data_IF_564704088268
#
_entry.id   IF_564704088268
#
_cell.length_a   1.000
_cell.length_b   1.000
_cell.length_c   1.000
_cell.angle_alpha   90.00
_cell.angle_beta   90.00
_cell.angle_gamma   90.00
#
_symmetry.space_group_name_H-M   'P 1'
#
loop_
_entity.id
_entity.type
_entity.pdbx_description
1 polymer ?
#
# COMPACT_ATOMS: atom_id res chain seq x y z
N UNK A 1 46.21 -42.67 11.83
CA UNK A 1 45.98 -40.97 10.71
C UNK A 1 45.17 -40.81 10.04
N UNK A 2 44.37 -40.18 9.90
CA UNK A 2 43.40 -39.94 8.55
C UNK A 2 44.46 -38.82 7.62
N UNK A 3 44.05 -39.54 6.17
CA UNK A 3 44.58 -39.05 5.27
C UNK A 3 44.07 -37.59 4.79
N UNK A 4 44.27 -36.75 4.48
CA UNK A 4 44.14 -35.39 3.57
C UNK A 4 42.68 -35.69 2.59
N UNK A 5 42.95 -36.62 1.78
CA UNK A 5 42.34 -37.37 1.15
C UNK A 5 41.08 -37.68 1.75
N UNK A 6 40.74 -38.16 3.12
CA UNK A 6 39.73 -38.32 3.85
C UNK A 6 39.33 -37.07 4.10
N UNK A 7 39.37 -36.35 4.19
CA UNK A 7 39.02 -35.16 5.23
C UNK A 7 38.49 -33.84 3.89
N UNK A 8 39.36 -34.08 2.71
CA UNK A 8 38.62 -33.57 1.80
C UNK A 8 37.55 -34.21 1.04
N UNK A 9 37.36 -35.64 1.18
CA UNK A 9 35.82 -36.19 0.73
C UNK A 9 35.45 -35.94 1.99
N UNK A 10 35.50 -36.12 3.18
CA UNK A 10 34.20 -35.63 3.63
C UNK A 10 33.98 -34.19 4.03
N UNK A 11 34.80 -33.14 3.46
CA UNK A 11 34.01 -32.22 3.91
C UNK A 11 33.31 -32.06 2.12
N UNK A 12 33.55 -32.09 1.03
CA UNK A 12 33.06 -32.40 -0.06
C UNK A 12 31.43 -33.02 0.06
N UNK A 13 31.23 -34.24 0.75
CA UNK A 13 30.40 -34.84 0.85
C UNK A 13 29.42 -34.29 1.95
N UNK A 14 30.03 -33.56 3.48
CA UNK A 14 29.26 -32.10 3.67
C UNK A 14 29.17 -30.83 2.80
N UNK A 15 29.29 -30.38 2.15
CA UNK A 15 28.75 -29.49 1.08
C UNK A 15 28.24 -29.91 0.22
N UNK A 16 27.53 -31.38 -0.34
CA UNK A 16 26.67 -31.62 -1.15
C UNK A 16 25.51 -32.07 -0.38
N UNK A 17 25.36 -32.08 1.01
CA UNK A 17 24.56 -32.09 1.98
C UNK A 17 24.04 -30.77 2.64
N UNK A 18 24.56 -29.91 2.14
CA UNK A 18 24.02 -28.87 2.78
C UNK A 18 23.15 -28.01 2.10
N UNK A 19 21.62 -27.82 3.23
CA UNK A 19 20.88 -26.87 2.22
C UNK A 19 21.42 -26.06 1.40
N UNK A 20 20.78 -25.51 0.26
CA UNK A 20 21.24 -24.21 -0.50
C UNK A 20 20.80 -22.97 0.56
N UNK A 21 21.53 -21.60 0.02
CA UNK A 21 20.90 -20.58 1.29
C UNK A 21 19.91 -19.97 0.86
N UNK A 22 18.99 -20.52 1.53
CA UNK A 22 16.99 -20.14 1.30
C UNK A 22 17.06 -18.79 1.74
N UNK A 23 17.08 -17.84 0.29
CA UNK A 23 16.26 -16.57 0.44
C UNK A 23 14.68 -16.37 1.48
N UNK A 24 15.09 -15.78 2.59
CA UNK A 24 14.12 -15.99 3.35
C UNK A 24 12.68 -15.58 2.95
N UNK A 25 13.36 -14.21 1.98
CA UNK A 25 12.25 -12.98 1.13
C UNK A 25 11.65 -13.88 0.02
N UNK A 26 12.12 -14.61 -0.77
CA UNK A 26 12.02 -15.39 -1.78
C UNK A 26 10.51 -16.25 -1.11
N UNK A 27 11.24 -16.70 -0.15
CA UNK A 27 10.12 -17.72 0.38
C UNK A 27 8.84 -17.32 0.35
N UNK A 28 9.10 -15.86 0.81
CA UNK A 28 7.52 -15.50 1.11
C UNK A 28 6.36 -15.18 -0.25
N UNK A 29 7.42 -14.56 -1.01
CA UNK A 29 6.42 -14.53 -2.27
C UNK A 29 6.04 -15.90 -2.70
N UNK A 30 6.95 -16.88 -2.92
CA UNK A 30 6.94 -18.54 -3.43
C UNK A 30 6.02 -19.03 -2.88
N UNK A 31 5.54 -19.07 -1.36
CA UNK A 31 4.63 -20.08 -0.37
C UNK A 31 3.36 -19.27 -0.69
N UNK A 32 3.00 -17.86 -1.39
CA UNK A 32 2.06 -17.26 -1.84
C UNK A 32 1.82 -17.98 -3.68
N UNK A 33 2.49 -18.88 -3.87
CA UNK A 33 2.35 -18.73 -5.28
C UNK A 33 2.15 -20.34 -5.32
N UNK A 34 2.74 -20.77 -4.62
CA UNK A 34 2.56 -22.73 -4.33
C UNK A 34 1.43 -22.81 -3.25
N UNK A 35 0.72 -22.04 -2.52
CA UNK A 35 -0.62 -22.09 -2.04
C UNK A 35 -1.76 -22.05 -3.05
N UNK A 36 -1.59 -21.23 -4.25
CA UNK A 36 -2.38 -20.89 -5.24
C UNK A 36 -3.08 -22.50 -6.28
N UNK A 37 -1.49 -22.40 -6.51
CA UNK A 37 -1.28 -23.47 -7.57
C UNK A 37 -1.98 -25.18 -6.86
N UNK A 38 -1.67 -25.42 -5.55
CA UNK A 38 -2.19 -26.15 -5.03
C UNK A 38 -3.90 -26.44 -4.51
N UNK A 39 -4.69 -25.61 -4.46
CA UNK A 39 -5.80 -25.67 -4.08
C UNK A 39 -6.15 -25.71 -5.20
N UNK A 40 -6.02 -25.75 -6.57
CA UNK A 40 -6.42 -25.77 -8.01
C UNK A 40 -6.58 -26.81 -8.34
N UNK A 41 -5.93 -28.00 -7.37
CA UNK A 41 -5.98 -29.77 -7.60
C UNK A 41 -6.68 -30.46 -6.85
N UNK A 42 -7.11 -29.81 -6.26
CA UNK A 42 -8.58 -30.39 -4.92
C UNK A 42 -10.00 -30.36 -5.45
N UNK A 43 -10.14 -29.03 -6.13
CA UNK A 43 -11.56 -29.05 -7.11
C UNK A 43 -12.27 -29.74 -8.07
N UNK A 44 -11.76 -30.55 -7.77
CA UNK A 44 -12.20 -31.82 -9.25
C UNK A 44 -12.15 -33.13 -8.37
N UNK A 45 -13.27 -33.61 -7.82
CA UNK A 45 -13.61 -34.77 -7.35
C UNK A 45 -14.87 -34.24 -6.10
N UNK A 46 -15.82 -34.83 -6.71
CA UNK A 46 -16.87 -35.63 -6.00
C UNK A 46 -18.49 -34.99 -7.17
N UNK A 47 -18.72 -35.99 -7.77
CA UNK A 47 -20.04 -35.99 -8.30
C UNK A 47 -20.60 -37.64 -7.90
N UNK A 48 -22.14 -37.26 -7.45
CA UNK A 48 -23.31 -38.31 -7.16
C UNK A 48 -22.31 -38.95 -6.48
N UNK A 49 -23.76 -39.59 -5.26
CA UNK A 49 -24.47 -40.78 -5.25
C UNK A 49 -25.48 -40.42 -3.99
N UNK A 50 -26.88 -40.48 -4.61
CA UNK A 50 -28.02 -40.22 -3.45
C UNK A 50 -28.35 -41.79 -3.37
N UNK A 51 -28.54 -42.22 -2.15
CA UNK A 51 -29.89 -43.08 -1.29
C UNK A 51 -29.99 -43.08 -0.25
N UNK A 52 -31.13 -43.31 0.20
CA UNK A 52 -31.68 -43.19 1.37
C UNK A 52 -31.94 -44.55 2.10
N UNK A 53 -32.27 -44.24 3.61
CA UNK A 53 -32.71 -45.11 4.22
C UNK A 53 -32.82 -44.55 6.08
N UNK A 54 -33.95 -44.52 6.61
CA UNK A 54 -34.78 -45.14 7.68
C UNK A 54 -34.02 -45.47 8.98
N UNK A 55 -34.37 -44.83 10.08
CA UNK A 55 -34.65 -45.52 11.22
C UNK A 55 -33.63 -45.12 12.72
N UNK A 56 -34.02 -45.43 13.80
CA UNK A 56 -33.98 -45.93 15.29
C UNK A 56 -32.94 -45.01 16.36
N UNK A 57 -33.98 -44.64 17.41
CA UNK A 57 -33.77 -44.61 18.27
C UNK A 57 -32.48 -45.16 19.59
N UNK A 58 -32.55 -44.23 20.66
CA UNK A 58 -31.56 -44.53 21.72
C UNK A 58 -30.32 -44.76 22.49
N UNK A 59 -29.96 -43.94 23.23
CA UNK A 59 -29.25 -43.88 24.29
C UNK A 59 -27.52 -44.29 24.47
N UNK A 60 -26.98 -43.76 25.34
CA UNK A 60 -26.03 -44.29 26.29
C UNK A 60 -24.67 -43.35 26.42
N UNK A 61 -24.25 -43.30 27.84
CA UNK A 61 -23.06 -42.09 28.56
C UNK A 61 -21.89 -43.18 28.60
N UNK A 62 -21.03 -42.72 28.52
CA UNK A 62 -19.56 -43.16 29.10
C UNK A 62 -18.48 -41.66 29.06
N UNK A 63 -17.89 -41.00 29.93
CA UNK A 63 -16.90 -41.63 31.18
C UNK A 63 -15.97 -42.51 30.70
N UNK A 64 -14.69 -41.40 30.55
CA UNK A 64 -13.10 -41.55 30.99
C UNK A 64 -12.54 -43.42 30.38
N UNK A 65 -11.46 -43.31 29.80
CA UNK A 65 -10.51 -43.25 31.47
C UNK A 65 -9.42 -41.92 30.95
N UNK A 66 -8.26 -41.87 31.92
CA UNK A 66 -7.08 -41.00 32.20
C UNK A 66 -5.78 -42.25 31.25
N UNK A 67 -5.05 -41.62 30.73
CA UNK A 67 -4.01 -42.09 31.09
C UNK A 67 -3.09 -41.28 31.54
N UNK A 68 -1.89 -42.20 32.55
CA UNK A 68 -0.70 -41.49 33.00
C UNK A 68 0.37 -42.47 32.32
N UNK A 69 1.13 -41.37 32.01
CA UNK A 69 2.88 -41.94 32.41
C UNK A 69 3.41 -42.61 31.39
N UNK A 70 4.33 -42.54 30.28
CA UNK A 70 5.61 -43.08 29.82
C UNK A 70 6.62 -42.08 30.10
N UNK A 71 7.69 -42.18 30.84
CA UNK A 71 8.88 -41.49 31.03
C UNK A 71 9.63 -41.48 29.65
N UNK A 72 10.04 -40.44 29.04
CA UNK A 72 11.17 -40.67 27.88
C UNK A 72 12.44 -39.25 28.47
N UNK A 73 13.51 -39.72 28.52
CA UNK A 73 15.05 -39.28 28.58
C UNK A 73 15.75 -37.86 28.14
N UNK A 74 15.34 -37.05 29.02
CA UNK A 74 16.09 -35.40 28.18
C UNK A 74 17.32 -35.93 28.10
N UNK A 75 17.74 -35.70 26.23
CA UNK A 75 18.66 -36.16 26.02
C UNK A 75 19.61 -34.72 26.08
N UNK A 76 20.34 -34.10 27.13
CA UNK A 76 20.97 -32.74 27.51
C UNK A 76 21.60 -32.50 25.99
N UNK A 77 21.61 -31.50 25.15
CA UNK A 77 22.34 -31.29 23.78
C UNK A 77 23.17 -30.25 24.62
N UNK A 78 24.45 -30.42 24.20
CA UNK A 78 25.46 -29.44 24.76
C UNK A 78 25.34 -28.26 23.57
N UNK A 79 25.17 -27.90 23.92
CA UNK A 79 25.14 -26.10 22.84
C UNK A 79 26.82 -25.84 22.79
N UNK A 80 27.99 -25.85 22.20
CA UNK A 80 29.19 -25.75 21.77
C UNK A 80 28.52 -24.24 21.38
N UNK A 81 29.66 -23.55 21.77
CA UNK A 81 29.48 -21.80 21.54
C UNK A 81 30.47 -21.61 20.18
N UNK A 82 29.52 -21.21 18.92
CA UNK A 82 30.06 -21.00 17.67
C UNK A 82 30.30 -19.74 18.13
N UNK A 83 31.56 -19.51 18.07
CA UNK A 83 32.97 -18.11 17.96
C UNK A 83 32.13 -17.27 16.83
N UNK A 84 31.31 -16.07 16.71
CA UNK A 84 31.13 -15.62 16.38
C UNK A 84 32.12 -14.43 15.31
N UNK A 85 31.69 -14.90 14.21
CA UNK A 85 32.75 -14.38 13.34
C UNK A 85 32.30 -12.99 12.64
N UNK A 86 33.27 -11.96 13.15
CA UNK A 86 32.59 -10.22 13.13
C UNK A 86 32.53 -10.26 11.62
N UNK A 87 31.76 -9.43 10.93
CA UNK A 87 31.72 -9.36 9.80
C UNK A 87 32.25 -7.78 9.40
N UNK A 88 33.81 -7.90 9.05
CA UNK A 88 34.24 -7.02 8.72
C UNK A 88 34.29 -7.32 6.86
N UNK A 89 33.58 -5.82 6.29
CA UNK A 89 33.98 -5.32 5.34
C UNK A 89 32.43 -4.66 5.05
N UNK A 90 32.69 -2.98 5.56
CA UNK A 90 31.72 -2.30 4.92
C UNK A 90 32.15 -1.93 4.03
N UNK A 91 30.66 -2.66 2.72
CA UNK A 91 30.46 -2.45 1.55
C UNK A 91 30.29 -0.93 1.38
N UNK A 92 31.44 -0.19 0.30
CA UNK A 92 31.09 0.83 0.18
C UNK A 92 30.01 1.37 -0.33
N UNK A 93 29.53 2.41 0.49
CA UNK A 93 28.53 3.19 0.34
C UNK A 93 28.51 3.56 -1.43
N UNK A 94 27.53 2.73 -2.05
CA UNK A 94 27.41 3.15 -3.53
C UNK A 94 27.12 4.70 -3.47
N UNK A 95 27.79 6.13 -3.64
CA UNK A 95 27.23 7.18 -3.72
C UNK A 95 25.95 7.44 -5.09
N UNK A 96 24.77 7.92 -4.63
CA UNK A 96 23.94 7.66 -5.54
C UNK A 96 24.21 8.47 -6.77
N UNK A 97 23.92 7.70 -7.74
CA UNK A 97 24.58 8.55 -9.21
C UNK A 97 23.06 9.19 -9.10
N UNK A 98 23.48 10.11 -8.96
CA UNK A 98 23.07 11.55 -8.77
C UNK A 98 22.62 12.11 -10.30
N UNK A 99 21.25 12.27 -10.65
CA UNK A 99 21.41 13.43 -12.04
C UNK A 99 22.75 14.44 -11.77
N UNK A 100 23.40 14.32 -12.78
CA UNK A 100 24.74 15.96 -12.11
C UNK A 100 24.12 16.83 -12.48
N UNK A 101 24.19 18.04 -11.50
CA UNK A 101 23.23 19.34 -10.52
C UNK A 101 22.82 19.88 -11.87
N UNK A 102 21.49 20.22 -12.07
CA UNK A 102 21.21 20.57 -13.19
C UNK A 102 20.27 19.95 -14.84
N UNK A 103 20.83 18.60 -14.08
CA UNK A 103 20.18 17.28 -15.38
C UNK A 103 18.85 17.10 -15.24
N UNK A 104 17.26 17.22 -15.74
CA UNK A 104 16.32 16.54 -15.46
C UNK A 104 16.29 15.04 -15.07
N UNK A 105 15.56 14.39 -13.93
CA UNK A 105 15.31 13.56 -14.22
C UNK A 105 14.38 12.79 -15.16
N UNK A 106 14.74 11.68 -15.57
CA UNK A 106 13.95 10.99 -16.89
C UNK A 106 12.88 10.63 -16.81
N UNK A 107 11.86 10.93 -17.36
CA UNK A 107 10.27 10.45 -17.68
C UNK A 107 10.20 8.44 -16.71
N UNK A 108 8.94 8.67 -15.72
CA UNK A 108 8.67 6.82 -15.41
C UNK A 108 9.05 6.11 -16.83
N UNK A 109 8.13 6.46 -17.83
CA UNK A 109 8.21 5.94 -19.40
C UNK A 109 9.39 5.10 -19.67
N UNK A 110 10.74 6.23 -19.05
CA UNK A 110 12.20 6.08 -19.80
C UNK A 110 12.86 4.72 -18.47
N UNK A 111 12.48 4.91 -17.12
CA UNK A 111 13.27 4.39 -16.23
C UNK A 111 12.60 3.43 -16.22
N UNK A 112 11.16 3.47 -16.15
CA UNK A 112 10.68 2.09 -16.19
C UNK A 112 9.55 1.53 -17.01
N UNK A 113 10.00 1.43 -17.83
CA UNK A 113 8.58 1.24 -19.51
C UNK A 113 8.00 0.36 -19.37
N UNK A 114 7.71 -0.60 -18.40
CA UNK A 114 7.32 -2.09 -18.69
C UNK A 114 6.33 -1.49 -17.51
N UNK A 115 6.24 -0.62 -16.78
CA UNK A 115 5.84 -0.01 -15.21
C UNK A 115 4.63 1.16 -15.93
N UNK A 116 4.68 1.96 -17.26
CA UNK A 116 4.01 3.15 -17.35
C UNK A 116 2.89 2.59 -19.02
N UNK A 117 2.11 2.13 -18.22
CA UNK A 117 0.51 2.34 -19.27
C UNK A 117 -0.42 3.53 -19.69
N UNK A 118 -1.30 3.48 -20.51
CA UNK A 118 -2.01 4.63 -20.90
C UNK A 118 -3.29 3.67 -20.92
N UNK A 119 -4.25 4.72 -20.14
CA UNK A 119 -5.94 4.51 -20.31
C UNK A 119 -6.49 5.21 -20.40
N UNK A 120 -7.96 5.46 -20.84
CA UNK A 120 -8.69 6.67 -20.98
C UNK A 120 -9.14 7.37 -19.78
N UNK A 121 -9.64 8.94 -19.97
CA UNK A 121 -10.14 9.53 -18.58
C UNK A 121 -11.37 8.71 -18.46
N UNK A 122 -11.89 8.36 -19.69
CA UNK A 122 -13.82 8.30 -19.04
C UNK A 122 -13.55 6.74 -19.73
N UNK A 123 -14.82 6.19 -18.92
CA UNK A 123 -15.36 4.71 -19.36
C UNK A 123 -16.37 4.89 -20.96
N UNK A 124 -16.88 4.34 -21.34
CA UNK A 124 -17.58 4.87 -22.86
C UNK A 124 -18.59 5.09 -22.32
N UNK A 125 -19.27 5.21 -21.52
CA UNK A 125 -20.70 5.77 -20.45
C UNK A 125 -20.40 6.68 -19.89
N UNK A 126 -19.39 7.48 -20.04
CA UNK A 126 -19.33 8.45 -19.63
C UNK A 126 -18.35 9.13 -18.11
N UNK A 127 -18.11 7.87 -17.55
CA UNK A 127 -17.75 7.87 -16.27
C UNK A 127 -16.36 8.48 -15.86
N UNK A 128 -15.90 8.96 -14.97
CA UNK A 128 -14.17 9.36 -15.15
C UNK A 128 -13.66 8.48 -13.98
N UNK A 129 -12.92 8.05 -14.75
CA UNK A 129 -11.56 6.81 -14.07
C UNK A 129 -10.66 7.79 -13.09
N UNK A 130 -10.97 6.94 -11.87
CA UNK A 130 -9.68 7.61 -10.99
C UNK A 130 -9.26 5.89 -10.38
N UNK A 131 -7.75 5.97 -11.21
CA UNK A 131 -7.00 4.70 -10.35
C UNK A 131 -7.09 4.84 -8.74
N UNK A 132 -7.15 3.84 -8.30
CA UNK A 132 -6.95 3.48 -6.66
C UNK A 132 -5.72 2.34 -6.34
N UNK A 133 -5.67 1.25 -6.84
CA UNK A 133 -4.53 0.18 -6.29
C UNK A 133 -4.04 -0.58 -7.77
N UNK A 134 -3.08 -0.91 -7.60
CA UNK A 134 -2.70 -2.79 -8.29
C UNK A 134 -3.22 -3.62 -7.73
N UNK A 135 -3.78 -4.43 -8.64
CA UNK A 135 -4.65 -5.57 -8.26
C UNK A 135 -3.15 -6.95 -8.66
N UNK A 136 -2.87 -6.20 -10.32
CA UNK A 136 -1.01 -7.21 -10.47
C UNK A 136 -0.64 -6.15 -11.41
N UNK A 137 0.58 -6.90 -11.67
CA UNK A 137 1.42 -5.91 -12.81
C UNK A 137 0.39 -5.43 -13.87
N UNK A 138 -0.46 -6.06 -14.55
CA UNK A 138 -1.01 -5.90 -15.32
C UNK A 138 -2.53 -5.53 -15.33
N UNK A 139 -2.98 -5.10 -14.43
CA UNK A 139 -4.94 -5.25 -13.64
C UNK A 139 -4.70 -3.95 -12.53
N UNK A 140 -5.44 -3.40 -12.86
CA UNK A 140 -5.39 -2.21 -11.84
C UNK A 140 -7.05 -1.86 -11.18
N UNK A 141 -7.20 -1.88 -9.99
CA UNK A 141 -8.73 -1.10 -9.06
C UNK A 141 -8.89 -0.07 -9.94
N UNK A 142 -9.77 0.42 -10.46
CA UNK A 142 -10.20 1.69 -10.82
C UNK A 142 -11.93 2.21 -10.45
N UNK A 143 -12.21 3.10 -9.86
CA UNK A 143 -12.98 4.28 -9.09
C UNK A 143 -13.50 5.15 -10.71
N UNK A 144 -15.09 3.92 -11.06
CA UNK A 144 -15.62 5.03 -12.36
C UNK A 144 -16.49 5.98 -11.62
N UNK A 145 -16.49 7.23 -11.56
CA UNK A 145 -17.28 8.66 -10.94
C UNK A 145 -17.74 8.89 -11.98
N UNK A 146 -19.22 9.22 -11.47
CA UNK A 146 -20.16 10.52 -11.98
C UNK A 146 -19.96 11.49 -12.07
N UNK A 147 -18.99 12.20 -11.05
CA UNK A 147 -18.58 13.23 -10.59
C UNK A 147 -17.68 13.01 -9.22
N UNK A 148 -16.77 14.39 -9.55
CA UNK A 148 -15.73 14.26 -8.36
C UNK A 148 -15.89 14.00 -6.53
N UNK A 149 -15.68 12.78 -6.87
CA UNK A 149 -15.47 11.73 -5.52
C UNK A 149 -16.69 11.06 -5.55
N UNK A 150 -17.80 11.15 -6.37
CA UNK A 150 -18.44 10.51 -6.36
C UNK A 150 -18.69 9.11 -7.00
N UNK A 151 -17.97 8.32 -6.76
CA UNK A 151 -18.11 7.08 -7.17
C UNK A 151 -19.06 6.28 -7.49
N UNK A 152 -19.20 5.69 -8.85
CA UNK A 152 -20.58 5.19 -8.95
C UNK A 152 -20.38 3.19 -9.23
N UNK A 153 -19.34 3.26 -9.50
CA UNK A 153 -18.89 1.52 -9.23
C UNK A 153 -17.61 1.42 -9.12
N UNK A 154 -16.98 0.36 -8.80
CA UNK A 154 -15.59 0.04 -9.21
C UNK A 154 -15.60 -0.69 -10.38
N UNK A 155 -14.62 -1.07 -10.90
CA UNK A 155 -13.87 -1.95 -12.32
C UNK A 155 -12.69 -2.15 -12.00
N UNK A 156 -11.97 -3.23 -13.13
CA UNK A 156 -10.69 -3.94 -13.00
C UNK A 156 -10.72 -3.82 -14.10
N UNK A 157 -9.38 -2.58 -14.11
CA UNK A 157 -8.60 -2.29 -15.75
C UNK A 157 -7.62 -3.12 -15.94
N UNK A 158 -7.66 -3.73 -17.43
CA UNK A 158 -7.07 -5.01 -17.93
C UNK A 158 -5.83 -3.59 -18.93
N UNK A 159 -4.83 -3.05 -18.25
CA UNK A 159 -3.65 -2.37 -18.88
C UNK A 159 -3.29 -2.90 -20.62
N UNK A 160 -2.95 -4.73 -20.58
CA UNK A 160 -2.62 -4.93 -21.72
C UNK A 160 -3.68 -5.33 -22.54
N UNK A 161 -4.77 -5.39 -22.35
CA UNK A 161 -6.00 -5.24 -23.35
C UNK A 161 -6.65 -3.90 -23.46
N UNK A 162 -6.45 -3.41 -22.67
CA UNK A 162 -7.17 -2.10 -22.51
C UNK A 162 -8.81 -2.07 -22.30
N UNK A 163 -9.02 -2.92 -21.29
CA UNK A 163 -10.37 -3.68 -21.44
C UNK A 163 -10.67 -3.52 -20.06
N UNK A 164 -11.81 -2.93 -19.87
CA UNK A 164 -12.65 -3.06 -17.83
C UNK A 164 -13.75 -3.92 -17.95
N UNK A 165 -13.51 -4.57 -16.95
CA UNK A 165 -14.82 -5.15 -16.38
C UNK A 165 -15.62 -4.70 -14.82
N UNK A 166 -16.95 -4.26 -15.11
CA UNK A 166 -17.55 -4.06 -13.85
C UNK A 166 -17.24 -5.02 -12.31
N UNK A 167 -16.73 -4.68 -11.07
CA UNK A 167 -16.46 -5.45 -10.05
C UNK A 167 -17.77 -5.19 -9.11
N UNK A 168 -18.30 -4.12 -8.76
CA UNK A 168 -18.88 -3.63 -7.96
C UNK A 168 -19.71 -2.05 -8.30
N UNK A 169 -21.28 -2.01 -8.11
CA UNK A 169 -21.90 -1.01 -8.14
C UNK A 169 -21.84 -0.46 -6.93
N UNK A 170 -22.39 0.84 -6.59
CA UNK A 170 -21.43 1.48 -5.69
C UNK A 170 -23.01 1.60 -4.92
N UNK A 171 -23.59 1.05 -3.14
CA UNK A 171 -24.65 1.60 -2.99
C UNK A 171 -25.30 3.12 -2.61
N UNK A 172 -25.55 3.80 -4.00
CA UNK A 172 -25.77 5.09 -4.40
C UNK A 172 -27.06 5.67 -3.57
N UNK A 173 -27.79 4.81 -3.21
CA UNK A 173 -29.05 5.01 -2.40
C UNK A 173 -29.06 6.29 -1.03
N UNK A 174 -27.51 6.45 -0.67
CA UNK A 174 -27.53 7.04 0.60
C UNK A 174 -27.34 8.41 0.30
N UNK A 175 -27.60 9.38 0.80
CA UNK A 175 -27.22 10.42 0.31
C UNK A 175 -25.80 11.45 0.81
N UNK A 176 -25.38 12.00 0.29
CA UNK A 176 -24.24 12.32 0.61
C UNK A 176 -23.03 11.34 1.12
N UNK A 177 -23.06 9.90 0.13
CA UNK A 177 -21.96 9.40 0.39
C UNK A 177 -20.68 9.52 -0.67
N UNK A 178 -19.79 9.33 0.30
CA UNK A 178 -18.46 9.53 -0.64
C UNK A 178 -17.45 8.08 0.24
N UNK A 179 -16.96 7.20 -1.30
CA UNK A 179 -15.88 6.11 -1.03
C UNK A 179 -14.65 6.61 -0.64
N UNK A 180 -14.00 6.95 0.78
CA UNK A 180 -13.52 7.77 1.29
C UNK A 180 -11.67 6.90 0.54
N UNK A 181 -11.46 5.41 0.98
CA UNK A 181 -10.74 4.51 0.68
C UNK A 181 -11.12 3.24 0.11
N UNK A 182 -10.24 2.45 -0.23
CA UNK A 182 -10.41 0.74 -1.28
C UNK A 182 -9.18 0.45 -0.76
N UNK A 183 -9.40 -1.49 -0.55
CA UNK A 183 -8.06 -1.94 -0.43
C UNK A 183 -8.54 -3.37 -0.85
N UNK A 184 -7.53 -3.66 -1.61
CA UNK A 184 -7.62 -5.32 -2.30
C UNK A 184 -6.53 -6.28 -1.76
N UNK A 185 -7.29 -7.68 -1.78
CA UNK A 185 -6.92 -8.63 -0.74
C UNK A 185 -7.03 -9.49 -1.77
N UNK A 186 -6.37 -11.13 -1.80
CA UNK A 186 -6.50 -12.13 -2.58
C UNK A 186 -8.06 -12.38 -3.14
N UNK A 187 -8.59 -12.16 -2.56
CA UNK A 187 -10.35 -12.96 -2.97
C UNK A 187 -11.29 -12.04 -2.42
N UNK A 188 -10.55 -10.58 -2.58
CA UNK A 188 -12.24 -9.27 -1.62
C UNK A 188 -11.57 -7.70 -1.86
N UNK A 189 -12.21 -7.35 -2.41
CA UNK A 189 -12.22 -5.46 -2.49
C UNK A 189 -13.15 -5.18 -1.47
N UNK A 190 -12.34 -4.52 -0.65
CA UNK A 190 -13.32 -3.64 0.51
C UNK A 190 -13.32 -1.84 0.44
N UNK A 191 -13.86 -1.64 0.47
CA UNK A 191 -14.02 0.35 0.73
C UNK A 191 -14.55 0.57 1.90
N UNK A 192 -14.83 1.68 2.47
CA UNK A 192 -15.32 2.35 3.27
C UNK A 192 -16.03 3.41 2.97
N UNK A 193 -17.04 3.70 2.92
CA UNK A 193 -18.22 5.26 2.64
C UNK A 193 -18.36 6.40 4.28
N UNK A 194 -18.39 7.55 3.56
CA UNK A 194 -18.33 8.68 4.98
C UNK A 194 -19.44 9.39 4.33
N UNK A 195 -19.57 10.12 5.10
CA UNK A 195 -20.88 11.12 4.84
C UNK A 195 -20.59 12.72 5.60
N UNK A 196 -19.37 12.80 5.16
CA UNK A 196 -18.35 14.11 5.18
C UNK A 196 -19.57 16.08 5.48
N UNK A 197 -20.67 15.97 4.54
CA UNK A 197 -21.48 16.57 4.69
C UNK A 197 -23.26 16.56 5.49
N UNK A 198 -22.74 15.55 6.09
CA UNK A 198 -23.77 15.17 7.31
C UNK A 198 -24.01 15.93 8.52
N UNK A 199 -23.07 16.02 8.83
CA UNK A 199 -22.94 16.60 10.12
C UNK A 199 -22.50 15.10 11.18
N UNK A 200 -22.51 14.02 10.91
CA UNK A 200 -22.62 12.75 11.21
C UNK A 200 -21.47 12.19 11.08
N UNK A 201 -20.51 11.66 12.45
CA UNK A 201 -19.46 10.98 12.81
C UNK A 201 -19.68 9.28 12.31
N UNK A 202 -19.52 8.87 10.88
CA UNK A 202 -20.31 7.83 10.25
C UNK A 202 -19.75 6.98 9.60
N UNK A 203 -19.21 5.77 9.28
CA UNK A 203 -18.66 5.11 8.86
C UNK A 203 -19.12 3.42 8.56
N UNK A 204 -19.26 3.22 6.72
CA UNK A 204 -19.74 1.71 7.18
C UNK A 204 -18.76 1.09 5.98
N UNK A 205 -18.37 0.08 5.88
CA UNK A 205 -17.97 -0.99 5.22
C UNK A 205 -18.30 -2.13 4.34
N UNK A 206 -17.78 -2.03 3.31
CA UNK A 206 -18.38 -3.53 2.27
C UNK A 206 -16.91 -4.20 1.47
N UNK A 207 -17.78 -5.23 0.97
CA UNK A 207 -16.99 -6.01 0.85
C UNK A 207 -17.74 -6.46 -0.84
N UNK A 208 -16.75 -6.92 -1.96
CA UNK A 208 -17.21 -7.69 -2.98
C UNK A 208 -16.17 -8.98 -3.15
N UNK A 209 -16.05 -9.96 -3.60
CA UNK A 209 -15.35 -10.63 -4.43
C UNK A 209 -14.61 -10.20 -5.97
N UNK A 210 -13.42 -10.29 -5.56
CA UNK A 210 -12.29 -9.82 -6.74
C UNK A 210 -13.13 -10.37 -8.20
N UNK A 211 -13.84 -11.49 -8.55
CA UNK A 211 -14.32 -12.05 -9.53
C UNK A 211 -15.98 -11.05 -9.95
N UNK A 212 -16.11 -10.17 -8.92
CA UNK A 212 -17.05 -9.03 -8.66
C UNK A 212 -18.30 -9.79 -8.44
N UNK A 213 -19.31 -9.18 -8.50
CA UNK A 213 -21.00 -8.95 -7.97
C UNK A 213 -21.48 -8.19 -6.64
N UNK A 214 -22.24 -8.15 -6.53
CA UNK A 214 -23.24 -7.57 -5.36
C UNK A 214 -22.42 -7.25 -4.40
N UNK A 215 -22.32 -6.27 -3.87
CA UNK A 215 -21.33 -5.57 -3.05
C UNK A 215 -22.29 -5.85 -1.38
N UNK A 216 -21.51 -6.47 -0.15
CA UNK A 216 -21.98 -6.62 0.95
C UNK A 216 -21.74 -5.52 1.93
N UNK A 217 -22.74 -5.09 2.79
CA UNK A 217 -22.29 -4.31 3.60
C UNK A 217 -22.20 -5.08 4.79
N UNK A 218 -20.37 -5.21 5.15
CA UNK A 218 -20.26 -6.02 6.36
C UNK A 218 -20.06 -5.43 8.02
N UNK A 219 -19.74 -4.04 8.11
CA UNK A 219 -20.30 -3.17 9.45
C UNK A 219 -20.45 -1.67 9.27
N UNK A 220 -20.81 -1.11 10.17
CA UNK A 220 -21.00 0.10 10.64
C UNK A 220 -20.57 0.77 11.87
N UNK A 221 -19.95 1.69 11.50
CA UNK A 221 -19.53 2.60 12.66
C UNK A 221 -19.43 4.07 12.86
N UNK A 222 -20.22 4.81 14.27
CA UNK A 222 -19.91 5.51 14.52
C UNK A 222 -19.03 6.45 15.29
N UNK A 223 -18.94 7.75 15.60
CA UNK A 223 -18.43 8.18 16.78
C UNK A 223 -16.85 7.92 16.51
N UNK A 224 -15.68 7.76 17.72
CA UNK A 224 -14.66 8.09 17.33
C UNK A 224 -13.88 6.52 16.06
N UNK A 225 -15.09 5.47 16.08
CA UNK A 225 -14.52 4.70 15.37
C UNK A 225 -14.97 5.00 13.95
N UNK A 226 -15.78 5.92 13.62
CA UNK A 226 -15.85 6.67 12.47
C UNK A 226 -14.89 7.66 11.23
N UNK A 227 -13.73 7.75 12.49
CA UNK A 227 -12.54 8.30 12.23
C UNK A 227 -11.60 7.26 11.47
N UNK A 228 -12.04 6.67 9.94
CA UNK A 228 -10.98 6.11 9.95
C UNK A 228 -10.03 6.41 9.20
N UNK A 229 -8.91 5.96 9.58
CA UNK A 229 -7.17 6.70 9.05
C UNK A 229 -6.90 5.33 7.78
N UNK A 230 -6.76 4.05 8.35
CA UNK A 230 -6.66 2.86 7.22
C UNK A 230 -7.26 1.90 7.69
N UNK A 231 -7.60 1.59 5.94
CA UNK A 231 -8.15 -0.01 6.20
C UNK A 231 -7.22 -1.35 5.66
N UNK A 232 -7.94 -2.35 5.90
CA UNK A 232 -6.77 -3.75 4.94
C UNK A 232 -7.98 -4.76 4.86
N UNK A 233 -7.65 -5.56 4.21
CA UNK A 233 -8.26 -6.93 3.80
C UNK A 233 -7.77 -8.23 4.46
N UNK A 234 -8.34 -9.16 4.89
CA UNK A 234 -8.19 -10.89 5.15
C UNK A 234 -8.55 -11.20 3.80
N UNK A 235 -8.30 -12.75 4.27
CA UNK A 235 -9.52 -13.80 3.07
C UNK A 235 -10.78 -13.88 4.57
N UNK A 236 -11.10 -13.44 5.32
CA UNK A 236 -12.59 -13.63 6.18
C UNK A 236 -12.77 -12.11 6.94
N UNK A 237 -12.07 -11.00 6.52
CA UNK A 237 -11.80 -9.63 7.48
C UNK A 237 -11.78 -8.60 7.05
N UNK A 238 -12.75 -7.70 6.87
CA UNK A 238 -12.00 -6.06 7.18
C UNK A 238 -11.32 -5.49 8.09
N UNK A 239 -10.29 -5.17 8.13
CA UNK A 239 -9.61 -4.96 9.45
C UNK A 239 -9.39 -3.05 9.03
N UNK A 240 -9.14 -2.21 10.22
CA UNK A 240 -9.37 -1.02 9.57
C UNK A 240 -8.46 -0.28 11.40
N UNK A 241 -8.08 0.85 11.22
CA UNK A 241 -7.15 1.47 12.37
C UNK A 241 -8.44 2.78 12.55
N UNK A 242 -9.06 3.51 13.16
CA UNK A 242 -9.55 5.06 13.57
C UNK A 242 -7.99 5.62 14.05
N UNK A 243 -8.01 7.05 13.62
CA UNK A 243 -7.44 8.09 14.51
C UNK A 243 -7.47 7.65 15.66
N UNK A 244 -7.72 7.09 16.74
CA UNK A 244 -7.22 6.76 18.20
C UNK A 244 -8.10 5.57 18.27
N UNK A 245 -6.89 4.57 19.41
CA UNK A 245 -7.57 4.04 20.15
C UNK A 245 -7.17 2.37 19.84
N UNK A 246 -6.57 1.80 18.59
CA UNK A 246 -6.13 0.68 18.18
C UNK A 246 -6.58 0.37 17.24
N UNK A 247 -6.41 -1.26 16.81
CA UNK A 247 -7.32 -1.45 15.25
C UNK A 247 -8.52 -2.66 15.79
N UNK A 248 -9.25 -2.30 14.95
CA UNK A 248 -11.19 -3.32 14.53
C UNK A 248 -10.87 -3.96 13.79
N UNK A 249 -11.48 -5.03 13.62
CA UNK A 249 -11.83 -6.19 12.61
C UNK A 249 -13.45 -6.43 12.30
N UNK A 250 -14.29 -6.79 11.51
CA UNK A 250 -15.36 -7.08 11.17
C UNK A 250 -15.16 -8.32 10.20
N UNK A 251 -15.85 -9.05 10.50
CA UNK A 251 -15.66 -10.17 9.71
C UNK A 251 -16.79 -9.88 7.81
N UNK A 252 -16.26 -10.47 7.17
CA UNK A 252 -16.54 -10.62 5.73
C UNK A 252 -18.00 -11.00 4.98
N UNK A 253 -18.89 -11.38 6.63
CA UNK A 253 -19.86 -11.88 6.62
C UNK A 253 -20.68 -11.18 7.04
N UNK A 254 -20.08 -10.15 7.50
CA UNK A 254 -21.03 -9.19 8.28
C UNK A 254 -20.90 -9.23 9.93
N UNK A 255 -20.99 -8.36 10.99
CA UNK A 255 -21.47 -8.13 12.32
C UNK A 255 -20.86 -6.93 13.08
N UNK A 256 -20.74 -7.28 13.93
CA UNK A 256 -19.93 -6.31 15.08
C UNK A 256 -18.89 -6.62 14.91
N UNK A 257 -18.39 -4.85 14.83
CA UNK A 257 -17.11 -4.51 14.58
C UNK A 257 -16.30 -4.90 15.89
N UNK A 258 -15.29 -5.47 15.99
CA UNK A 258 -14.49 -6.61 17.16
C UNK A 258 -13.20 -5.35 17.47
N UNK A 259 -12.67 -4.83 18.61
CA UNK A 259 -10.83 -5.06 18.63
C UNK A 259 -10.41 -5.91 18.72
N UNK A 260 -9.28 -5.26 17.71
CA UNK A 260 -8.17 -6.76 18.32
C UNK A 260 -7.18 -6.85 19.14
N UNK A 261 -6.74 -7.10 20.15
CA UNK A 261 -6.35 -7.54 21.71
C UNK A 261 -4.79 -7.49 21.18
N UNK A 262 -4.64 -6.38 22.13
CA UNK A 262 -2.92 -6.02 22.19
C UNK A 262 -3.13 -5.27 21.15
N UNK A 263 -3.71 -4.03 20.71
CA UNK A 263 -3.71 -3.15 19.64
C UNK A 263 -3.51 -1.89 20.06
N UNK A 264 -3.76 -1.77 21.22
CA UNK A 264 -4.21 -0.21 21.60
C UNK A 264 -2.51 0.81 21.80
N UNK A 265 -2.98 2.08 21.12
CA UNK A 265 -1.70 2.43 20.71
C UNK A 265 -0.90 2.37 19.35
N UNK A 266 -1.78 1.31 18.44
CA UNK A 266 -1.56 0.46 17.03
C UNK A 266 -1.96 1.29 16.07
N UNK A 267 -1.40 1.70 15.36
CA UNK A 267 -2.24 2.12 13.13
C UNK A 267 -2.06 1.22 12.75
N UNK A 268 -2.73 0.58 11.92
CA UNK A 268 -3.02 -0.33 10.50
C UNK A 268 -1.51 0.65 9.71
N UNK A 269 -0.64 0.03 9.04
CA UNK A 269 0.15 0.68 8.15
C UNK A 269 0.06 0.36 6.94
N UNK A 270 -0.17 -1.18 6.49
CA UNK A 270 -0.51 -2.09 6.23
C UNK A 270 -0.87 -3.50 6.26
N UNK A 271 -1.77 -3.92 5.76
CA UNK A 271 -2.00 -5.84 6.60
C UNK A 271 -0.72 -6.37 6.06
N UNK A 272 -0.31 -7.18 6.73
CA UNK A 272 -0.62 -7.70 8.35
C UNK A 272 0.01 -6.40 9.46
N UNK A 273 0.50 -5.23 9.06
CA UNK A 273 1.65 -4.96 9.70
C UNK A 273 1.01 -3.30 10.34
N UNK A 274 1.35 -3.53 11.63
CA UNK A 274 1.08 -2.15 12.59
C UNK A 274 1.67 -1.39 13.08
N UNK A 275 1.63 -0.46 13.01
CA UNK A 275 2.98 0.59 14.08
C UNK A 275 2.10 1.83 15.22
N UNK A 276 3.43 1.87 15.83
CA UNK A 276 3.12 2.49 17.28
C UNK A 276 3.10 4.29 16.64
N UNK A 277 3.10 4.74 15.60
CA UNK A 277 2.99 6.03 15.14
C UNK A 277 1.90 6.28 14.05
N UNK A 278 1.12 6.93 14.11
CA UNK A 278 0.31 7.78 12.91
C UNK A 278 1.22 8.10 12.01
N UNK A 279 0.95 7.49 10.57
CA UNK A 279 1.76 8.24 9.13
C UNK A 279 1.13 9.42 9.36
N UNK A 280 1.94 10.91 9.36
CA UNK A 280 1.41 12.25 8.76
C UNK A 280 1.99 12.60 7.51
N UNK A 281 1.58 13.99 7.31
CA UNK A 281 2.76 14.47 6.35
C UNK A 281 3.98 15.11 6.83
N UNK A 282 4.67 15.73 6.29
CA UNK A 282 6.25 15.83 6.48
C UNK A 282 6.22 17.42 6.95
N UNK A 283 5.26 18.48 6.36
CA UNK A 283 4.89 19.37 7.26
C UNK A 283 3.95 19.06 8.31
N UNK A 284 3.27 18.28 8.50
CA UNK A 284 2.93 18.21 10.06
C UNK A 284 3.49 17.63 10.97
N UNK A 285 4.88 17.02 10.73
CA UNK A 285 6.13 16.13 11.55
C UNK A 285 6.69 17.41 11.62
N UNK A 286 6.64 17.36 12.97
CA UNK A 286 7.44 18.70 14.05
C UNK A 286 8.46 17.91 14.72
N UNK A 287 9.50 19.02 15.11
CA UNK A 287 10.60 18.63 15.61
C UNK A 287 10.10 18.38 16.73
N UNK A 288 10.76 17.37 17.48
CA UNK A 288 10.09 16.20 18.55
C UNK A 288 8.75 15.48 18.65
N UNK A 289 8.06 14.80 17.18
CA UNK A 289 7.35 14.30 17.00
C UNK A 289 8.16 12.61 17.36
N UNK A 290 7.35 11.40 17.48
CA UNK A 290 8.66 10.66 18.46
C UNK A 290 8.71 9.32 16.84
N UNK A 291 9.91 9.39 17.44
CA UNK A 291 10.19 8.08 15.84
C UNK A 291 9.41 7.00 15.84
N UNK A 292 9.27 6.29 15.16
CA UNK A 292 8.19 4.86 15.35
C UNK A 292 9.13 3.46 15.48
N UNK A 293 9.08 3.00 16.78
CA UNK A 293 10.32 2.51 17.07
C UNK A 293 9.18 0.84 17.17
N UNK A 294 8.40 0.34 16.67
CA UNK A 294 7.59 -0.76 16.72
C UNK A 294 7.14 -1.12 15.15
N UNK A 295 7.18 -2.17 14.87
CA UNK A 295 6.34 -2.74 13.76
C UNK A 295 5.34 -4.40 14.46
N UNK A 296 4.54 -4.28 14.32
CA UNK A 296 4.04 -5.50 14.95
C UNK A 296 2.94 -6.22 13.94
N UNK A 297 3.20 -7.75 13.27
CA UNK A 297 3.07 -8.43 12.35
C UNK A 297 1.17 -8.77 13.21
N UNK A 298 0.30 -8.23 12.75
CA UNK A 298 -1.27 -8.82 13.45
C UNK A 298 -1.76 -9.97 13.32
N UNK A 299 -0.95 -11.51 12.12
CA UNK A 299 -1.08 -12.38 12.00
C UNK A 299 -0.01 -12.97 12.55
N UNK A 300 0.95 -12.91 13.17
CA UNK A 300 1.86 -13.89 13.86
C UNK A 300 1.95 -13.55 14.85
N UNK A 301 1.94 -12.07 15.60
CA UNK A 301 2.36 -11.49 17.01
C UNK A 301 4.01 -11.10 16.39
N UNK A 302 4.26 -10.83 15.44
CA UNK A 302 5.76 -10.63 15.67
C UNK A 302 6.09 -9.49 15.79
N UNK A 303 6.78 -8.70 16.68
CA UNK A 303 7.10 -7.41 17.04
C UNK A 303 8.65 -7.40 16.70
N UNK A 304 8.56 -6.10 15.80
CA UNK A 304 9.63 -5.87 15.43
C UNK A 304 10.45 -4.46 15.85
N UNK A 305 11.08 -4.54 17.00
CA UNK A 305 11.77 -3.30 17.49
C UNK A 305 12.76 -2.30 16.35
N UNK A 306 12.29 -1.23 16.14
CA UNK A 306 12.87 -0.11 15.18
C UNK A 306 14.13 0.52 16.10
N UNK A 307 15.44 0.64 15.19
CA UNK A 307 16.61 1.38 16.03
C UNK A 307 17.12 2.55 15.34
N UNK A 308 16.84 4.11 15.42
CA UNK A 308 17.01 5.29 14.76
C UNK A 308 18.73 4.99 14.73
N UNK A 309 19.41 5.32 14.03
CA UNK A 309 21.00 5.44 13.74
C UNK A 309 21.24 6.60 14.55
N UNK A 310 22.53 6.92 14.97
CA UNK A 310 23.00 8.12 16.14
C UNK A 310 22.69 9.77 15.14
N UNK A 311 22.02 10.44 15.61
CA UNK A 311 20.99 11.53 15.00
C UNK A 311 20.37 11.71 13.79
N UNK A 312 19.93 10.43 13.75
CA UNK A 312 18.35 10.06 12.91
C UNK A 312 17.16 10.15 13.20
N UNK A 313 16.12 10.93 13.21
CA UNK A 313 15.01 11.43 14.26
C UNK A 313 13.52 11.69 13.07
N UNK A 314 12.71 11.59 13.33
CA UNK A 314 11.32 11.39 13.17
C UNK A 314 11.14 10.18 11.41
N UNK A 315 11.55 9.13 12.47
CA UNK A 315 11.79 7.97 11.94
C UNK A 315 10.72 7.04 11.52
N UNK A 316 9.91 6.61 10.33
CA UNK A 316 8.95 6.29 9.88
C UNK A 316 9.03 5.09 8.49
N UNK A 317 8.70 3.41 9.08
CA UNK A 317 9.38 2.41 8.73
C UNK A 317 8.20 1.53 8.30
N UNK A 318 8.41 1.50 7.13
CA UNK A 318 7.81 -0.02 5.98
C UNK A 318 8.66 -1.15 6.44
N UNK A 319 8.40 -2.06 6.14
CA UNK A 319 9.25 -3.86 6.53
C UNK A 319 10.15 -3.83 5.69
N UNK A 320 11.43 -2.47 4.90
CA UNK A 320 12.40 -2.80 3.88
C UNK A 320 12.83 -1.72 4.10
N UNK A 321 12.36 -0.37 4.60
CA UNK A 321 13.08 0.76 4.40
C UNK A 321 12.33 1.73 6.00
N UNK A 322 13.39 2.71 6.33
CA UNK A 322 12.54 3.63 6.57
C UNK A 322 13.40 4.86 6.45
N UNK A 323 12.28 5.64 6.73
CA UNK A 323 12.50 7.43 6.24
C UNK A 323 13.02 8.21 7.20
N UNK A 324 14.14 9.10 7.64
CA UNK A 324 14.30 9.80 8.87
C UNK A 324 14.78 11.41 8.38
N UNK A 325 15.14 11.90 9.49
CA UNK A 325 15.85 13.44 9.33
C UNK A 325 17.50 13.11 10.24
N UNK A 326 18.32 13.34 8.99
CA UNK A 326 19.65 13.52 9.98
C UNK A 326 20.34 14.59 9.25
N UNK A 327 20.59 15.75 9.98
CA UNK A 327 21.33 16.97 9.76
C UNK A 327 20.75 17.64 8.33
N UNK A 328 19.09 17.58 8.48
CA UNK A 328 18.39 18.72 7.62
C UNK A 328 18.42 17.89 6.66
N UNK A 329 18.43 16.86 6.03
CA UNK A 329 18.56 16.25 5.19
C UNK A 329 17.52 14.95 5.35
N UNK A 330 16.55 14.33 4.89
CA UNK A 330 16.14 13.21 4.33
C UNK A 330 16.62 12.36 4.32
N UNK A 331 17.06 10.71 5.27
CA UNK A 331 17.90 9.58 4.89
C UNK A 331 16.69 8.65 4.63
N UNK A 332 17.30 7.51 4.34
CA UNK A 332 16.58 6.04 4.04
C UNK A 332 17.34 5.27 4.32
N UNK A 333 17.13 4.44 5.80
CA UNK A 333 17.90 3.27 6.12
C UNK A 333 17.10 1.77 6.57
N UNK A 334 17.69 0.86 7.14
CA UNK A 334 16.78 -0.31 7.21
C UNK A 334 15.98 -0.31 8.68
N UNK A 335 15.87 -1.28 8.51
CA UNK A 335 14.93 -1.48 9.84
C UNK A 335 15.80 -1.76 11.30
N UNK A 336 16.69 -1.93 10.97
CA UNK A 336 17.91 -2.18 12.09
C UNK A 336 19.06 -1.00 12.79
N UNK A 337 18.66 -0.09 11.63
CA UNK A 337 19.65 1.03 11.30
C UNK A 337 20.81 0.73 10.54
N UNK A 338 20.83 -0.29 9.77
CA UNK A 338 22.11 0.04 8.57
C UNK A 338 21.58 0.66 7.41
N UNK A 339 22.63 0.33 6.77
CA UNK A 339 22.93 0.81 5.26
C UNK A 339 22.13 2.20 5.21
N UNK A 340 22.25 3.53 5.89
CA UNK A 340 21.68 4.77 5.85
C UNK A 340 22.26 5.10 4.25
N UNK A 341 21.17 5.61 3.55
CA UNK A 341 21.53 6.30 2.21
C UNK A 341 20.59 7.62 2.53
N UNK A 342 21.45 9.04 1.81
CA UNK A 342 21.05 9.80 1.32
C UNK A 342 20.34 10.16 0.64
N UNK A 343 18.90 10.59 0.88
CA UNK A 343 18.35 11.07 -0.69
C UNK A 343 18.33 12.08 -1.41
N UNK A 344 18.55 12.06 -2.25
CA UNK A 344 19.11 12.82 -3.51
C UNK A 344 18.09 14.69 -3.61
N UNK A 345 17.36 14.07 -2.91
CA UNK A 345 16.14 15.56 -2.75
C UNK A 345 15.13 15.24 -1.77
N UNK A 346 14.75 17.09 -1.21
CA UNK A 346 13.20 16.63 -0.33
C UNK A 346 12.48 15.22 -0.61
N UNK A 347 12.21 14.46 0.67
CA UNK A 347 10.93 13.83 0.27
C UNK A 347 9.57 14.50 0.67
N UNK A 348 8.87 14.40 -0.87
CA UNK A 348 7.69 15.13 -0.25
C UNK A 348 6.60 14.74 0.83
N UNK A 349 6.62 13.02 1.00
CA UNK A 349 5.82 12.62 1.83
C UNK A 349 6.46 11.65 2.62
N UNK A 350 6.28 11.40 4.23
CA UNK A 350 7.41 10.46 5.04
C UNK A 350 6.53 9.03 4.42
N UNK A 351 5.92 8.56 3.59
CA UNK A 351 5.65 7.33 3.39
C UNK A 351 6.99 6.52 2.39
N UNK A 352 7.03 5.58 2.63
CA UNK A 352 7.95 4.62 1.51
C UNK A 352 6.81 3.55 1.02
N UNK A 353 6.64 4.13 -0.42
CA UNK A 353 5.85 3.11 -1.31
C UNK A 353 5.95 2.12 -1.68
N UNK A 354 5.39 0.68 -1.81
CA UNK A 354 6.34 -0.60 -2.33
C UNK A 354 6.91 -1.12 -1.55
N UNK A 355 7.32 -0.52 -0.73
CA UNK A 355 8.46 -0.99 0.21
C UNK A 355 9.99 -0.38 -0.12
N UNK A 356 9.54 0.48 -1.35
CA UNK A 356 11.21 0.90 -1.86
C UNK A 356 11.38 2.06 -2.30
N UNK A 357 9.91 2.83 -2.31
CA UNK A 357 9.73 3.80 -3.67
C UNK A 357 9.28 5.50 -2.77
N UNK A 358 9.88 6.15 -2.58
CA UNK A 358 10.22 7.69 -2.50
C UNK A 358 9.48 8.96 -3.40
N UNK A 359 8.44 9.43 -3.14
CA UNK A 359 7.89 10.78 -3.31
C UNK A 359 9.00 11.47 -3.10
N UNK A 360 9.41 12.63 -4.26
CA UNK A 360 10.35 13.45 -4.05
C UNK A 360 9.94 15.02 -4.74
N UNK A 361 10.58 16.13 -4.03
CA UNK A 361 10.29 17.26 -4.49
C UNK A 361 11.07 17.33 -5.91
N UNK A 362 11.61 17.36 -6.58
CA UNK A 362 12.38 17.37 -7.86
C UNK A 362 12.87 19.35 -8.61
N UNK A 363 12.15 19.79 -7.85
CA UNK A 363 12.29 21.14 -8.01
C UNK A 363 12.13 21.66 -9.39
N UNK A 364 11.82 20.83 -10.45
CA UNK A 364 11.01 20.25 -11.81
C UNK A 364 10.07 19.47 -11.92
N UNK A 365 9.21 19.31 -11.47
CA UNK A 365 8.20 18.31 -11.09
C UNK A 365 8.26 17.37 -9.75
N UNK A 366 7.23 16.45 -9.55
CA UNK A 366 7.39 15.62 -8.90
C UNK A 366 7.78 14.15 -9.38
N UNK A 367 8.68 13.94 -8.01
CA UNK A 367 9.53 12.45 -8.24
C UNK A 367 9.54 10.99 -7.80
N UNK A 368 10.31 9.86 -8.55
CA UNK A 368 9.99 9.02 -7.70
C UNK A 368 11.02 7.80 -7.39
N UNK A 369 11.92 8.32 -6.46
CA UNK A 369 13.18 7.33 -5.60
C UNK A 369 13.19 6.13 -5.51
N UNK A 370 13.74 5.10 -6.08
CA UNK A 370 13.76 4.10 -5.84
C UNK A 370 14.46 3.65 -5.29
N UNK A 371 14.68 3.30 -3.45
CA UNK A 371 16.09 3.67 -2.32
C UNK A 371 16.66 2.25 -3.14
N UNK A 372 16.12 1.11 -3.14
CA UNK A 372 16.86 -0.04 -3.68
C UNK A 372 17.79 0.32 -4.46
N UNK A 373 17.85 0.57 -5.81
CA UNK A 373 18.28 0.83 -7.20
C UNK A 373 19.36 1.77 -7.32
N UNK A 374 18.97 2.99 -6.48
CA UNK A 374 19.21 4.81 -6.55
C UNK A 374 18.65 5.16 -8.07
N UNK A 375 17.47 4.85 -8.54
CA UNK A 375 17.07 5.28 -9.74
C UNK A 375 16.19 6.57 -9.43
N UNK A 376 16.05 7.19 -10.13
CA UNK A 376 15.01 8.31 -9.97
C UNK A 376 14.64 8.40 -11.28
N UNK A 377 12.85 8.37 -11.15
CA UNK A 377 12.24 8.73 -12.37
C UNK A 377 11.31 10.51 -11.83
N UNK A 378 11.14 11.33 -13.08
CA UNK A 378 9.70 12.04 -13.13
C UNK A 378 8.62 11.60 -13.23
N UNK A 379 7.67 11.72 -12.12
CA UNK A 379 6.52 11.30 -12.68
C UNK A 379 4.96 12.29 -13.08
N UNK A 380 3.93 12.26 -13.53
CA UNK A 380 3.20 13.63 -13.49
C UNK A 380 3.57 14.45 -15.46
N UNK A 381 3.05 15.33 -15.11
CA UNK A 381 3.34 16.23 -16.26
C UNK A 381 3.16 17.78 -16.07
N UNK A 382 4.13 18.42 -15.98
CA UNK A 382 4.20 20.18 -16.15
C UNK A 382 3.21 20.81 -16.68
N UNK A 383 3.01 21.72 -16.62
CA UNK A 383 2.81 23.34 -17.39
C UNK A 383 4.18 23.88 -18.46
N UNK A 384 3.75 23.90 -19.27
CA UNK A 384 4.68 24.99 -20.40
C UNK A 384 5.79 25.52 -19.37
N UNK A 385 5.18 26.62 -18.34
CA UNK A 385 6.40 27.49 -17.73
C UNK A 385 6.98 26.66 -16.29
N UNK A 386 6.42 25.18 -16.02
CA UNK A 386 7.17 24.11 -15.37
C UNK A 386 6.66 24.19 -13.75
N UNK A 387 5.44 25.43 -13.62
CA UNK A 387 5.51 26.04 -12.16
C UNK A 387 4.09 25.01 -11.73
N UNK A 388 3.26 24.32 -12.74
CA UNK A 388 2.14 23.20 -11.96
C UNK A 388 2.07 21.91 -12.59
N UNK A 389 1.83 20.65 -12.35
CA UNK A 389 1.81 19.59 -12.27
C UNK A 389 0.82 18.86 -12.15
N UNK A 390 0.63 17.70 -12.59
CA UNK A 390 -0.79 16.96 -12.62
C UNK A 390 0.31 15.71 -12.40
N UNK A 391 -0.40 15.02 -11.27
CA UNK A 391 -0.09 13.72 -10.38
C UNK A 391 -1.09 13.60 -9.54
N UNK A 392 -2.04 12.15 -9.50
CA UNK A 392 -2.34 11.91 -8.93
C UNK A 392 -1.56 10.47 -8.49
N UNK A 393 -2.70 10.15 -7.29
CA UNK A 393 -2.25 8.60 -6.31
C UNK A 393 -3.22 7.98 -6.07
N UNK A 394 -3.12 6.95 -6.51
CA UNK A 394 -3.96 5.90 -6.00
C UNK A 394 -4.13 5.69 -4.00
N UNK A 395 -5.61 5.54 -3.79
CA UNK A 395 -6.29 5.59 -2.60
C UNK A 395 -6.11 4.75 -1.82
N UNK A 396 -5.73 3.94 -1.98
CA UNK A 396 -5.26 2.83 -1.07
C UNK A 396 -3.79 3.04 -0.35
N UNK A 397 -4.24 2.47 0.47
CA UNK A 397 -2.60 2.05 1.84
C UNK A 397 -1.34 0.66 1.26
N UNK A 398 -2.38 -0.12 0.22
CA UNK A 398 -1.42 -1.40 -0.04
C UNK A 398 -0.01 -1.01 -0.56
N UNK A 399 0.95 -1.93 -0.76
CA UNK A 399 2.28 -1.92 -1.42
C UNK A 399 2.12 -2.02 -2.82
N UNK A 400 0.78 -1.90 -3.12
CA UNK A 400 0.72 -2.03 -4.65
C UNK A 400 0.30 -0.81 -5.10
N UNK A 401 0.72 0.19 -4.59
CA UNK A 401 0.17 1.91 -4.84
C UNK A 401 0.22 2.07 -6.78
N UNK A 402 -0.72 2.77 -7.24
CA UNK A 402 -0.38 3.08 -8.41
C UNK A 402 -0.31 5.28 -8.58
N UNK A 403 0.26 5.60 -9.54
CA UNK A 403 0.52 6.87 -9.81
C UNK A 403 0.10 7.13 -10.89
N UNK A 404 -0.74 8.28 -11.28
CA UNK A 404 -1.57 8.52 -12.33
C UNK A 404 -1.63 10.33 -12.73
N UNK A 405 -1.22 10.24 -13.92
CA UNK A 405 -1.36 11.46 -14.55
C UNK A 405 -1.86 11.88 -15.81
N UNK A 406 -2.40 13.22 -16.68
CA UNK A 406 -2.66 13.44 -17.62
C UNK A 406 -1.69 13.06 -18.80
N UNK A 407 -1.93 12.28 -19.75
CA UNK A 407 -1.40 12.14 -20.69
C UNK A 407 -0.67 13.21 -21.74
N UNK A 408 -1.29 14.35 -21.77
CA UNK A 408 -1.18 15.27 -22.58
C UNK A 408 -0.47 16.68 -21.42
N UNK A 409 0.55 17.56 -21.72
CA UNK A 409 0.83 18.32 -21.31
C UNK A 409 -0.34 19.15 -20.81
N UNK A 410 -0.36 20.09 -19.38
CA UNK A 410 -1.51 21.25 -18.80
C UNK A 410 -1.33 21.99 -19.70
N UNK A 411 -2.39 22.46 -20.34
CA UNK A 411 -2.60 24.12 -21.09
C UNK A 411 -3.24 25.20 -19.84
N UNK A 412 -2.76 26.19 -20.08
CA UNK A 412 -3.60 27.29 -18.92
C UNK A 412 -4.35 27.74 -19.84
N UNK A 413 -5.44 28.29 -19.52
CA UNK A 413 -6.68 28.75 -20.16
C UNK A 413 -6.55 29.99 -18.89
N UNK A 414 -6.81 31.45 -20.05
CA UNK A 414 -7.15 32.54 -19.51
C UNK A 414 -8.52 32.66 -19.06
N UNK A 415 -9.31 32.48 -18.60
CA UNK A 415 -11.07 33.00 -18.65
C UNK A 415 -11.14 34.58 -17.75
N UNK A 416 -12.08 35.90 -18.65
CA UNK A 416 -11.87 36.39 -18.21
C UNK A 416 -13.38 36.90 -18.51
N UNK A 417 -13.91 37.52 -16.72
CA UNK A 417 -14.67 37.43 -17.07
C UNK A 417 -15.06 39.50 -16.60
N UNK A 418 -15.87 40.19 -16.76
CA UNK A 418 -16.43 41.42 -16.21
C UNK A 418 -16.29 41.77 -14.79
N UNK A 419 -15.68 42.03 -14.27
CA UNK A 419 -15.96 42.51 -12.52
C UNK A 419 -17.36 42.54 -12.04
N UNK A 420 -17.74 41.47 -10.87
CA UNK A 420 -19.08 41.97 -10.43
C UNK A 420 -18.82 43.41 -9.54
N UNK A 421 -20.49 43.93 -9.43
CA UNK A 421 -20.58 45.01 -8.47
C UNK A 421 -20.39 45.13 -7.22
N UNK A 422 -20.20 43.63 -6.65
CA UNK A 422 -19.19 43.32 -5.02
C UNK A 422 -17.88 43.58 -5.01
N UNK A 423 -17.50 42.53 -6.25
CA UNK A 423 -15.82 43.19 -6.17
C UNK A 423 -15.05 44.25 -7.05
N UNK A 424 -15.96 45.46 -7.24
CA UNK A 424 -15.66 46.39 -7.26
C UNK A 424 -15.46 47.49 -6.70
N UNK A 425 -15.86 47.00 -5.23
CA UNK A 425 -15.99 47.82 -4.22
C UNK A 425 -14.77 47.44 -3.05
N UNK A 426 -14.10 46.27 -3.20
CA UNK A 426 -13.25 45.88 -3.04
C UNK A 426 -11.47 46.44 -3.07
N UNK A 427 -12.14 46.86 -4.43
CA UNK A 427 -10.71 47.73 -5.11
C UNK A 427 -10.40 48.72 -4.69
N UNK A 428 -9.03 48.59 -4.26
CA UNK A 428 -8.49 49.85 -3.28
C UNK A 428 -8.39 51.69 -4.34
N UNK A 429 -8.73 51.24 -5.61
CA UNK A 429 -8.94 52.48 -6.43
C UNK A 429 -10.44 52.17 -7.57
N UNK A 430 -10.77 53.50 -7.52
CA UNK A 430 -12.18 53.10 -8.55
C UNK A 430 -12.14 52.56 -9.68
N UNK A 431 -12.58 51.39 -10.12
CA UNK A 431 -12.39 50.78 -11.22
C UNK A 431 -12.54 51.82 -12.52
N UNK A 432 -11.91 51.67 -13.76
CA UNK A 432 -12.12 52.01 -15.16
C UNK A 432 -13.45 51.29 -15.60
N UNK A 433 -14.69 51.66 -15.96
CA UNK A 433 -15.96 50.86 -16.60
C UNK A 433 -15.58 50.32 -17.29
N UNK A 434 -15.93 48.67 -17.18
CA UNK A 434 -15.49 47.66 -17.89
C UNK A 434 -14.42 46.83 -17.66
N UNK A 435 -13.64 47.17 -16.36
CA UNK A 435 -12.55 46.20 -15.50
C UNK A 435 -13.13 44.94 -15.92
N UNK A 436 -12.15 43.47 -16.32
CA UNK A 436 -12.33 42.61 -16.06
C UNK A 436 -11.73 41.75 -15.26
N UNK A 437 -11.95 40.23 -14.21
CA UNK A 437 -11.18 40.17 -13.78
C UNK A 437 -10.65 39.23 -14.67
N UNK A 438 -9.41 38.26 -14.79
CA UNK A 438 -9.00 37.43 -15.39
C UNK A 438 -8.65 36.44 -15.04
N UNK A 439 -9.03 35.02 -14.82
CA UNK A 439 -8.62 33.40 -14.13
C UNK A 439 -7.98 32.77 -15.26
N UNK A 440 -6.20 32.74 -14.50
CA UNK A 440 -5.91 31.49 -15.22
C UNK A 440 -6.30 29.95 -14.43
N UNK A 441 -7.16 28.97 -15.45
CA UNK A 441 -7.61 27.98 -14.89
C UNK A 441 -6.62 27.26 -15.98
N UNK A 442 -6.01 26.23 -15.14
CA UNK A 442 -5.23 25.24 -15.78
C UNK A 442 -6.34 23.88 -16.13
N UNK A 443 -6.28 23.53 -18.00
CA UNK A 443 -6.97 22.52 -18.23
C UNK A 443 -6.32 21.66 -18.23
N UNK A 444 -6.86 20.13 -18.23
CA UNK A 444 -6.20 19.04 -18.53
C UNK A 444 -6.41 19.07 -19.95
N UNK A 445 -5.52 18.94 -21.16
CA UNK A 445 -6.16 18.07 -22.45
C UNK A 445 -6.10 17.25 -22.50
N UNK A 446 -6.92 16.36 -23.50
CA UNK A 446 -6.85 15.17 -24.00
C UNK A 446 -7.78 13.88 -22.96
N UNK A 447 -8.29 13.29 -23.37
CA UNK A 447 -8.79 12.01 -22.81
C UNK A 447 -8.47 10.70 -22.47
N UNK A 448 -7.08 10.67 -21.78
CA UNK A 448 -6.47 9.75 -21.19
C UNK A 448 -5.27 10.12 -20.32
N UNK A 449 -5.28 9.19 -19.26
CA UNK A 449 -4.07 8.87 -18.90
C UNK A 449 -3.28 7.94 -18.65
N UNK A 450 -1.72 8.42 -18.38
CA UNK A 450 -0.92 7.76 -17.75
C UNK A 450 -0.65 7.10 -16.58
N UNK A 451 -0.24 5.85 -16.50
CA UNK A 451 -1.07 5.08 -15.04
C UNK A 451 1.05 4.36 -15.11
N UNK A 452 1.35 4.83 -13.71
CA UNK A 452 2.50 3.85 -12.97
C UNK A 452 2.21 2.84 -12.33
N UNK A 453 2.23 1.88 -12.67
CA UNK A 453 1.74 0.50 -11.73
C UNK A 453 3.06 -0.33 -11.03
N UNK A 454 3.47 0.21 -9.45
CA UNK A 454 4.41 -0.20 -9.07
C UNK A 454 4.39 -1.33 -8.69
N UNK A 455 3.37 -2.12 -9.03
CA UNK A 455 3.87 -3.90 -8.79
C UNK A 455 4.21 -4.41 -10.12
N UNK A 456 4.16 -3.24 -11.06
CA UNK A 456 4.93 -3.85 -12.13
C UNK A 456 6.18 -3.80 -12.30
N UNK A 457 6.94 -3.26 -11.50
CA UNK A 457 8.51 -3.21 -11.72
C UNK A 457 9.37 -3.92 -10.62
N UNK A 458 10.26 -4.73 -11.07
CA UNK A 458 10.62 -5.83 -11.15
C UNK A 458 11.30 -5.53 -9.86
N UNK A 459 11.94 -6.44 -8.77
CA UNK A 459 12.53 -6.49 -7.64
C UNK A 459 14.03 -7.45 -8.21
N UNK A 460 15.19 -6.12 -7.79
CA UNK A 460 16.83 -6.58 -8.41
C UNK A 460 17.35 -8.14 -7.34
#
# INVERSE_FOLDING_TARGET
>A
MRSEADLTAALRQAADGAPEPVDLLAGLGERRRRRTRQRYRTALAVAGVVAVAVGGTTVVRSVGPRATIGDRPATTATTTATTATTPTAKTPIREPEDPAPGKRARPASEVWPQAVFTMPKKTADGFTYRPVTALSPTEILVAAEVSFEKTGRLEVYDLATGTSRVLAEMPLHVEDYFMQGAEAGPHHVVWYGARPNSGEAWADFWAVPVEGGRPVRVGEVTGALSAVAMIGVTDSHVVWSPESGGLYRVPLTGGTPEKIPGTDGLWLQSWPWATDVVTRRWDEVRDGDPDQRLLVNLETGERRTLTAPKGVHALHCRLQWCLGRSGGSIVAVRPDGSDERKLPSRAADPAVHGDRFVSMDGGRGPQLYDIETGRTATIGVGSEDGKNWSVGQGTSFSPSLVYYWNAAPLKERRACRPLQADELKNLPSSPTPGARVCQKNLVEPGNELRVLNLAAIPRE
#
